data_IF_938304541008
#
_entry.id   IF_938304541008
#
_cell.length_a   1.000
_cell.length_b   1.000
_cell.length_c   1.000
_cell.angle_alpha   90.00
_cell.angle_beta   90.00
_cell.angle_gamma   90.00
#
_symmetry.space_group_name_H-M   'P 1'
#
loop_
_entity.id
_entity.type
_entity.pdbx_description
1 polymer ?
#
# COMPACT_ATOMS: atom_id res chain seq x y z
N UNK A 1 -29.09 40.62 4.21
CA UNK A 1 -29.24 39.42 3.51
C UNK A 1 -28.62 39.22 1.74
N UNK A 2 -27.71 39.77 1.43
CA UNK A 2 -26.95 40.27 0.17
C UNK A 2 -25.42 39.72 0.30
N UNK A 3 -25.10 38.81 0.56
CA UNK A 3 -23.93 37.65 0.88
C UNK A 3 -24.54 36.63 0.34
N UNK A 4 -23.96 36.20 -0.58
CA UNK A 4 -24.02 34.38 -0.80
C UNK A 4 -23.40 33.47 0.07
N UNK A 5 -24.12 32.79 0.50
CA UNK A 5 -24.26 31.26 1.30
C UNK A 5 -22.84 30.49 0.77
N UNK A 6 -21.71 30.31 2.10
CA UNK A 6 -20.68 29.63 1.43
C UNK A 6 -20.88 27.79 1.61
N UNK A 7 -22.43 27.27 2.13
CA UNK A 7 -22.44 26.37 2.14
C UNK A 7 -22.38 25.41 1.27
N UNK A 8 -21.77 23.95 1.08
CA UNK A 8 -21.93 23.09 0.21
C UNK A 8 -23.02 21.69 0.59
N UNK A 9 -23.36 21.34 -0.39
CA UNK A 9 -24.46 20.03 -0.20
C UNK A 9 -23.61 19.25 -0.32
N UNK A 10 -23.42 18.16 0.44
CA UNK A 10 -23.00 17.05 1.16
C UNK A 10 -24.20 16.37 1.04
N UNK A 11 -24.28 14.99 0.19
CA UNK A 11 -22.95 14.05 -0.11
C UNK A 11 -22.49 14.63 -1.74
N UNK A 12 -23.34 15.21 -2.20
CA UNK A 12 -22.96 15.46 -3.40
C UNK A 12 -22.15 16.43 -4.01
N UNK A 13 -21.26 17.02 -3.18
CA UNK A 13 -20.53 17.80 -3.43
C UNK A 13 -19.51 17.83 -1.66
N UNK A 14 -18.23 17.22 -2.24
CA UNK A 14 -17.11 16.46 -1.41
C UNK A 14 -16.33 17.65 -0.77
N UNK A 15 -15.85 17.16 0.47
CA UNK A 15 -14.50 18.57 0.72
C UNK A 15 -13.37 18.25 -0.04
N UNK A 16 -13.09 19.54 -0.61
CA UNK A 16 -11.51 19.42 -1.23
C UNK A 16 -10.48 19.42 0.18
N UNK A 17 -9.93 18.19 0.44
CA UNK A 17 -8.80 17.79 1.46
C UNK A 17 -7.59 18.21 1.10
N UNK A 18 -6.43 18.29 1.60
CA UNK A 18 -5.12 18.58 1.27
C UNK A 18 -4.68 17.21 1.03
N UNK A 19 -3.69 17.03 0.26
CA UNK A 19 -2.50 15.90 0.28
C UNK A 19 -2.26 15.79 1.46
N UNK A 20 -1.90 15.87 2.44
CA UNK A 20 -1.76 15.52 3.80
C UNK A 20 -2.49 15.29 5.00
N UNK A 21 -4.04 14.78 4.33
CA UNK A 21 -5.47 14.81 5.20
C UNK A 21 -4.74 13.62 5.94
N UNK A 22 -5.22 13.59 7.45
CA UNK A 22 -5.42 12.30 8.01
C UNK A 22 -6.69 11.98 8.15
N UNK A 23 -6.81 10.70 7.10
CA UNK A 23 -8.01 10.03 7.40
C UNK A 23 -7.65 8.67 7.96
N UNK A 24 -8.42 7.59 7.54
CA UNK A 24 -8.02 5.99 8.43
C UNK A 24 -6.49 5.48 8.02
N UNK A 25 -6.08 5.44 8.42
CA UNK A 25 -4.24 4.32 8.57
C UNK A 25 -4.52 2.87 7.66
N UNK A 26 -4.39 3.09 6.78
CA UNK A 26 -3.68 1.92 5.87
C UNK A 26 -2.33 0.95 6.14
N UNK A 27 -2.74 -0.52 6.23
CA UNK A 27 -0.97 -1.13 6.38
C UNK A 27 -0.80 -1.85 5.46
N UNK A 28 0.10 -1.76 5.15
CA UNK A 28 1.00 -2.57 4.29
C UNK A 28 2.25 -3.63 5.08
N UNK A 29 1.52 -5.06 4.94
CA UNK A 29 1.74 -5.92 6.40
C UNK A 29 3.06 -6.47 5.89
N UNK A 30 3.34 -6.88 4.31
CA UNK A 30 4.65 -7.26 4.23
C UNK A 30 6.31 -6.37 4.41
N UNK A 31 5.81 -5.09 4.54
CA UNK A 31 6.60 -3.85 5.29
C UNK A 31 6.84 -4.02 6.88
N UNK A 32 5.71 -4.68 7.42
CA UNK A 32 5.99 -4.82 8.94
C UNK A 32 6.86 -5.94 9.27
N UNK A 33 7.93 -5.81 10.32
CA UNK A 33 9.08 -6.69 10.76
C UNK A 33 8.26 -6.67 12.55
N UNK A 34 7.51 -6.51 12.59
CA UNK A 34 7.05 -6.64 14.08
C UNK A 34 7.76 -6.26 15.45
N UNK A 35 8.60 -5.18 14.89
CA UNK A 35 9.44 -3.85 15.86
C UNK A 35 8.78 -3.21 17.38
N UNK A 36 6.87 -3.70 16.96
CA UNK A 36 6.65 -2.83 18.39
C UNK A 36 6.53 -1.17 18.08
N UNK A 37 7.12 -0.87 17.43
CA UNK A 37 7.70 1.00 17.68
C UNK A 37 6.05 1.86 17.69
N UNK A 38 5.45 1.35 16.63
CA UNK A 38 4.65 2.08 16.21
C UNK A 38 3.06 2.11 17.73
N UNK A 39 3.30 0.60 17.96
CA UNK A 39 2.20 0.24 18.99
C UNK A 39 2.61 0.84 20.59
N UNK A 40 4.65 1.00 20.84
CA UNK A 40 4.64 1.29 22.47
C UNK A 40 4.33 2.98 22.24
N UNK A 41 4.59 3.51 20.75
CA UNK A 41 4.86 5.20 20.67
C UNK A 41 3.83 5.61 20.43
N UNK A 42 2.13 4.79 20.59
CA UNK A 42 0.88 5.16 20.13
C UNK A 42 0.66 5.98 21.54
N UNK A 43 0.40 7.17 22.05
CA UNK A 43 -0.07 7.91 22.80
C UNK A 43 -1.63 6.82 23.56
N UNK A 44 -2.21 7.02 22.91
CA UNK A 44 -3.57 6.03 23.20
C UNK A 44 -3.70 4.57 23.52
N UNK A 45 -2.31 4.06 23.21
CA UNK A 45 -2.45 2.60 22.99
C UNK A 45 -2.98 1.51 22.57
N UNK A 46 -3.75 2.10 21.42
CA UNK A 46 -4.92 1.49 20.45
C UNK A 46 -4.47 0.71 19.50
N UNK A 47 -2.95 0.32 19.54
CA UNK A 47 -2.75 -1.01 18.51
C UNK A 47 -2.31 -2.31 19.07
N UNK A 48 -2.72 -3.53 18.88
CA UNK A 48 -3.01 -4.30 19.11
C UNK A 48 -1.90 -5.61 17.73
N UNK A 49 -0.59 -6.09 18.58
CA UNK A 49 0.41 -6.84 17.75
C UNK A 49 0.70 -7.89 18.21
N UNK A 50 0.19 -9.27 17.84
CA UNK A 50 0.58 -10.56 17.96
C UNK A 50 1.71 -10.98 16.78
N UNK A 51 2.71 -12.09 17.46
CA UNK A 51 3.62 -12.32 16.73
C UNK A 51 4.42 -13.52 16.97
N UNK A 52 4.52 -14.34 16.52
CA UNK A 52 5.74 -15.94 16.91
C UNK A 52 6.92 -15.84 15.98
N UNK A 53 7.93 -17.15 16.33
CA UNK A 53 8.88 -16.23 16.06
C UNK A 53 9.24 -17.92 15.04
N UNK A 54 9.35 -17.58 13.92
CA UNK A 54 10.09 -18.77 12.57
C UNK A 54 11.74 -18.50 12.23
N UNK A 55 12.27 -19.89 12.80
CA UNK A 55 13.75 -20.19 12.33
C UNK A 55 13.67 -20.29 11.03
N UNK A 56 14.81 -19.51 10.29
CA UNK A 56 14.82 -19.22 8.81
C UNK A 56 16.36 -19.87 8.45
N UNK A 57 16.47 -20.70 8.00
CA UNK A 57 17.49 -21.88 7.48
C UNK A 57 18.48 -21.12 6.98
N UNK A 58 20.53 -21.15 7.16
CA UNK A 58 20.95 -20.56 6.48
C UNK A 58 20.85 -19.85 4.67
N UNK A 59 20.65 -18.99 4.26
CA UNK A 59 20.79 -18.80 2.97
C UNK A 59 22.41 -19.48 2.32
N UNK A 60 23.43 -19.55 2.82
CA UNK A 60 24.30 -20.33 2.55
C UNK A 60 24.51 -21.37 3.18
N UNK A 61 25.37 -22.58 2.68
CA UNK A 61 26.08 -23.71 3.35
C UNK A 61 26.99 -23.36 4.40
N UNK A 62 26.76 -23.49 6.39
CA UNK A 62 27.73 -23.25 6.83
C UNK A 62 27.34 -21.75 7.63
N UNK A 63 26.07 -20.95 7.34
CA UNK A 63 25.72 -20.30 7.96
C UNK A 63 25.11 -20.49 9.19
N UNK A 64 24.91 -19.36 10.16
CA UNK A 64 23.88 -19.94 11.37
C UNK A 64 22.17 -19.87 11.23
N UNK A 65 21.83 -20.48 11.83
CA UNK A 65 20.05 -20.25 11.50
C UNK A 65 20.11 -18.69 12.37
N UNK A 66 18.51 -17.66 11.96
CA UNK A 66 18.24 -16.76 12.39
C UNK A 66 16.85 -17.39 12.47
N UNK A 67 16.28 -16.45 13.70
CA UNK A 67 15.17 -16.21 13.61
C UNK A 67 14.30 -14.73 13.22
N UNK A 68 13.35 -14.89 12.72
CA UNK A 68 12.28 -13.80 12.51
C UNK A 68 11.22 -13.64 12.85
N UNK A 69 10.65 -12.55 13.47
CA UNK A 69 9.02 -12.64 14.08
C UNK A 69 8.37 -12.28 12.35
N UNK A 70 7.66 -13.35 13.04
CA UNK A 70 6.26 -13.32 11.88
C UNK A 70 5.03 -12.79 12.26
N UNK A 71 4.45 -11.58 11.75
CA UNK A 71 3.05 -10.89 11.81
C UNK A 71 1.70 -11.47 12.00
N UNK A 72 1.21 -12.22 12.96
CA UNK A 72 0.19 -12.72 13.39
C UNK A 72 -1.21 -12.49 13.02
N UNK A 73 -1.08 -10.99 14.19
CA UNK A 73 -2.21 -9.68 14.12
C UNK A 73 -1.86 -8.97 13.45
N UNK A 74 -2.44 -7.90 13.06
CA UNK A 74 -2.39 -6.40 13.30
C UNK A 74 -3.69 -5.73 13.53
N UNK A 75 -3.79 -4.94 14.44
CA UNK A 75 -5.07 -4.20 14.58
C UNK A 75 -5.01 -2.77 15.14
N UNK A 76 -5.98 -1.75 14.84
CA UNK A 76 -6.12 -0.72 14.89
C UNK A 76 -7.65 -0.09 15.58
N UNK A 77 -7.65 0.41 16.91
CA UNK A 77 -8.88 0.62 17.47
C UNK A 77 -9.27 1.89 17.20
N UNK A 78 -10.07 2.61 15.89
CA UNK A 78 -10.25 3.86 15.59
C UNK A 78 -10.75 4.30 16.88
N UNK A 79 -11.95 3.75 17.89
CA UNK A 79 -12.43 4.40 18.76
C UNK A 79 -11.86 4.97 19.97
N UNK A 80 -10.68 4.40 19.74
CA UNK A 80 -9.03 4.81 20.74
C UNK A 80 -8.35 6.05 19.92
N UNK A 81 -7.89 6.10 19.26
CA UNK A 81 -7.16 6.85 17.97
C UNK A 81 -7.49 7.99 17.65
N UNK A 82 -6.54 8.65 18.42
CA UNK A 82 -6.78 10.42 18.41
C UNK A 82 -6.01 10.90 16.93
N UNK A 83 -5.94 10.20 16.12
CA UNK A 83 -4.89 10.15 14.72
C UNK A 83 -3.50 11.19 14.61
N UNK A 84 -2.96 10.92 16.29
CA UNK A 84 -1.93 11.97 15.68
C UNK A 84 -0.68 11.85 15.11
N UNK A 85 -0.59 10.54 14.14
CA UNK A 85 0.17 10.02 13.35
C UNK A 85 1.79 10.00 13.48
N UNK A 86 1.38 9.38 14.87
CA UNK A 86 3.39 9.18 15.28
C UNK A 86 3.76 7.61 15.15
N UNK A 87 2.06 7.02 14.59
CA UNK A 87 2.75 5.31 14.42
C UNK A 87 3.24 5.36 13.07
N UNK A 88 2.75 6.32 12.65
CA UNK A 88 3.60 6.28 10.78
C UNK A 88 4.72 6.62 10.78
N UNK A 89 5.06 7.88 11.61
CA UNK A 89 6.42 8.33 11.35
C UNK A 89 7.22 7.95 12.18
N UNK A 90 7.08 6.88 13.28
CA UNK A 90 7.79 6.60 13.94
C UNK A 90 8.20 4.95 13.45
N UNK A 91 7.42 4.40 12.40
CA UNK A 91 7.46 3.00 11.77
C UNK A 91 9.01 3.32 10.57
N UNK A 92 10.05 2.81 11.45
CA UNK A 92 11.29 2.80 10.29
C UNK A 92 11.05 1.50 8.28
N UNK A 93 10.25 0.89 8.61
CA UNK A 93 9.88 0.17 7.36
C UNK A 93 8.72 0.89 6.45
N UNK A 94 8.23 1.91 6.90
CA UNK A 94 7.19 2.46 5.97
C UNK A 94 6.15 1.31 5.93
N UNK A 95 5.15 0.77 7.11
CA UNK A 95 4.71 0.16 7.35
C UNK A 95 3.24 0.68 7.25
N UNK A 96 2.88 1.56 7.68
CA UNK A 96 1.50 2.67 7.75
C UNK A 96 1.66 4.07 7.09
N UNK A 97 0.68 4.02 6.75
CA UNK A 97 0.05 5.38 5.60
C UNK A 97 -1.43 5.96 5.99
N UNK A 98 -1.23 6.95 5.54
CA UNK A 98 -2.60 8.03 5.75
C UNK A 98 -3.39 7.68 4.15
N UNK A 99 -4.28 7.09 4.47
CA UNK A 99 -5.57 7.25 3.30
C UNK A 99 -6.64 8.46 3.21
N UNK A 100 -6.70 9.07 2.56
CA UNK A 100 -7.60 10.32 2.61
C UNK A 100 -8.73 10.07 2.65
N UNK A 101 -9.35 9.03 2.82
CA UNK A 101 -10.43 8.34 3.33
C UNK A 101 -11.22 8.40 4.49
N UNK A 102 -12.45 9.09 5.06
CA UNK A 102 -12.68 9.70 6.34
C UNK A 102 -14.18 8.83 6.93
N UNK A 103 -14.93 8.68 5.73
CA UNK A 103 -16.27 8.25 5.77
C UNK A 103 -16.37 6.83 6.09
N UNK A 104 -15.71 6.12 6.80
CA UNK A 104 -15.79 4.91 7.51
C UNK A 104 -16.65 4.95 9.16
N UNK A 105 -18.06 5.47 9.01
CA UNK A 105 -18.44 5.17 10.24
C UNK A 105 -19.11 4.12 10.46
N UNK A 106 -19.17 3.56 11.72
CA UNK A 106 -19.76 2.35 11.85
C UNK A 106 -21.09 2.88 13.28
N UNK A 107 -21.78 1.67 12.78
CA UNK A 107 -23.16 1.77 13.97
C UNK A 107 -22.63 1.04 15.14
N UNK A 108 -21.98 0.06 15.11
CA UNK A 108 -21.24 -0.30 16.42
C UNK A 108 -19.78 0.08 16.87
N UNK A 109 -19.57 0.05 18.10
CA UNK A 109 -18.11 0.30 18.39
C UNK A 109 -17.45 -0.50 17.74
N UNK A 110 -17.45 -1.96 17.76
CA UNK A 110 -16.57 -2.71 17.84
C UNK A 110 -16.03 -3.07 16.46
N UNK A 111 -17.25 -2.37 15.32
CA UNK A 111 -16.31 -2.32 14.23
C UNK A 111 -15.69 -1.31 13.79
N UNK A 112 -15.58 -0.62 14.93
CA UNK A 112 -14.15 0.33 14.50
C UNK A 112 -12.77 -0.31 14.72
N UNK A 113 -13.32 -1.60 15.36
CA UNK A 113 -11.81 -1.89 15.41
C UNK A 113 -11.36 -2.51 14.05
N UNK A 114 -10.17 -2.24 13.24
CA UNK A 114 -10.04 -2.58 12.44
C UNK A 114 -8.81 -3.50 12.30
N UNK A 115 -9.02 -4.79 11.63
CA UNK A 115 -7.91 -6.15 11.67
C UNK A 115 -7.30 -5.83 10.71
N UNK A 116 -6.19 -6.21 10.58
CA UNK A 116 -4.36 -6.40 9.52
C UNK A 116 -5.50 -6.49 7.98
N UNK A 117 -6.61 -7.01 7.22
CA UNK A 117 -7.24 -7.03 5.96
C UNK A 117 -7.59 -5.61 6.05
N UNK A 118 -8.51 -5.40 7.20
CA UNK A 118 -8.97 -4.22 6.98
C UNK A 118 -8.54 -2.77 6.43
N UNK A 119 -7.33 -2.79 7.61
CA UNK A 119 -6.30 -1.79 7.24
C UNK A 119 -5.67 -2.25 6.31
N UNK A 120 -5.19 -3.47 5.46
CA UNK A 120 -4.72 -3.86 3.97
C UNK A 120 -5.20 -3.00 2.53
N UNK A 121 -6.72 -3.11 3.01
CA UNK A 121 -7.92 -2.54 1.67
C UNK A 121 -7.68 -0.85 2.13
N UNK A 122 -7.30 0.05 3.05
CA UNK A 122 -7.24 1.31 3.29
C UNK A 122 -6.21 1.23 2.49
N UNK A 123 -5.01 0.55 2.29
CA UNK A 123 -3.82 0.90 1.76
C UNK A 123 -3.94 1.11 0.24
N UNK A 124 -5.31 0.70 -0.43
CA UNK A 124 -5.42 0.92 -1.70
C UNK A 124 -5.46 2.61 -2.24
N UNK A 125 -5.92 3.24 -1.25
CA UNK A 125 -6.54 4.48 -1.34
C UNK A 125 -5.19 5.97 -1.19
N UNK A 126 -4.16 4.84 -0.34
CA UNK A 126 -3.58 5.67 -0.13
C UNK A 126 -2.89 6.50 -1.45
N UNK A 127 -2.44 7.60 -1.53
CA UNK A 127 -2.32 8.28 -2.62
C UNK A 127 0.09 8.43 -2.40
N UNK A 128 0.34 7.54 -3.99
CA UNK A 128 1.73 8.56 -4.07
C UNK A 128 2.43 9.27 -3.20
N UNK A 129 3.70 9.43 -2.66
CA UNK A 129 4.06 10.18 -1.73
C UNK A 129 4.45 11.37 -2.36
N UNK A 130 4.46 12.47 -3.01
CA UNK A 130 4.64 13.87 -3.36
C UNK A 130 6.33 13.45 -3.72
N UNK A 131 6.59 14.04 -4.81
CA UNK A 131 8.02 14.72 -4.71
C UNK A 131 8.69 15.26 -4.48
N UNK A 132 9.75 14.69 -3.83
CA UNK A 132 10.47 15.94 -2.78
C UNK A 132 10.97 16.68 -3.49
N UNK A 133 11.18 16.65 -4.70
CA UNK A 133 11.52 18.71 -4.73
C UNK A 133 10.57 18.43 -6.58
N UNK A 134 10.21 19.40 -7.38
CA UNK A 134 9.53 19.37 -8.70
C UNK A 134 10.69 19.47 -9.79
N UNK A 135 11.91 19.90 -9.20
CA UNK A 135 12.82 19.86 -10.21
C UNK A 135 14.12 18.34 -9.72
N UNK A 136 13.58 17.50 -8.71
CA UNK A 136 14.15 15.77 -9.15
C UNK A 136 14.14 14.78 -10.09
N UNK A 137 15.38 15.08 -10.57
CA UNK A 137 15.57 13.52 -11.86
C UNK A 137 14.88 12.14 -10.99
N UNK A 138 14.43 12.02 -11.74
CA UNK A 138 13.26 10.19 -11.30
C UNK A 138 14.76 9.04 -10.79
N UNK A 139 13.93 8.84 -10.16
CA UNK A 139 14.46 7.70 -9.32
C UNK A 139 15.46 6.77 -10.45
N UNK A 140 16.12 6.76 -9.99
CA UNK A 140 17.28 5.67 -11.40
C UNK A 140 16.73 4.72 -11.32
N UNK A 141 16.17 3.66 -10.37
CA UNK A 141 15.14 2.71 -10.17
C UNK A 141 14.12 2.49 -10.79
N UNK A 142 13.28 3.88 -11.66
CA UNK A 142 12.22 3.98 -12.00
C UNK A 142 12.68 4.10 -13.50
N UNK A 143 13.34 5.09 -13.70
CA UNK A 143 13.96 5.20 -14.70
C UNK A 143 13.89 3.68 -15.49
N UNK A 144 14.91 3.16 -15.03
CA UNK A 144 15.16 1.55 -15.38
C UNK A 144 14.46 0.80 -15.41
N UNK A 145 13.22 0.74 -14.39
CA UNK A 145 12.23 0.04 -15.19
C UNK A 145 11.20 0.50 -16.03
N UNK A 146 10.71 1.43 -16.66
CA UNK A 146 10.96 1.80 -17.56
C UNK A 146 11.10 1.82 -18.84
N UNK A 147 12.61 2.03 -18.70
CA UNK A 147 13.44 1.42 -20.13
C UNK A 147 13.39 -0.38 -19.97
N UNK A 148 13.39 -0.73 -19.15
CA UNK A 148 13.09 -2.41 -19.32
C UNK A 148 11.39 -2.74 -19.82
N UNK A 149 10.43 -1.96 -19.04
CA UNK A 149 9.14 -2.47 -19.49
C UNK A 149 8.80 -1.91 -21.02
N UNK A 150 9.40 -0.47 -21.62
CA UNK A 150 9.63 -0.39 -23.44
C UNK A 150 10.16 -1.62 -24.21
N UNK A 151 11.42 -2.44 -23.69
CA UNK A 151 12.13 -2.68 -23.94
C UNK A 151 11.60 -4.35 -23.96
N UNK A 152 11.27 -4.18 -23.23
CA UNK A 152 10.31 -5.77 -23.37
C UNK A 152 9.24 -5.56 -23.99
N UNK A 153 8.17 -4.56 -24.32
CA UNK A 153 6.88 -3.86 -24.91
C UNK A 153 7.18 -4.36 -26.20
N UNK A 154 8.30 -3.46 -26.51
CA UNK A 154 9.00 -3.85 -28.02
C UNK A 154 9.60 -5.39 -28.43
N UNK A 155 10.13 -5.92 -27.81
CA UNK A 155 10.36 -7.47 -28.03
C UNK A 155 9.17 -8.30 -28.22
N UNK A 156 8.03 -7.79 -27.40
CA UNK A 156 6.62 -8.70 -27.49
C UNK A 156 5.70 -8.15 -28.47
N UNK A 157 6.02 -6.98 -29.66
CA UNK A 157 5.41 -6.34 -30.81
C UNK A 157 5.62 -7.05 -32.06
N UNK A 158 6.64 -8.26 -31.98
CA UNK A 158 7.08 -8.16 -33.30
C UNK A 158 6.11 -9.49 -33.45
N UNK A 159 5.04 -9.62 -34.78
CA UNK A 159 5.00 -10.49 -34.96
C UNK A 159 5.50 -11.65 -35.45
N UNK A 160 5.20 -12.98 -34.96
CA UNK A 160 5.26 -14.42 -35.66
C UNK A 160 5.11 -14.26 -37.19
N UNK A 161 6.29 -13.77 -38.11
CA UNK A 161 6.15 -14.29 -39.49
C UNK A 161 6.92 -15.44 -39.90
N UNK A 162 6.14 -16.23 -39.86
CA UNK A 162 6.32 -17.53 -40.40
C UNK A 162 5.62 -18.71 -40.93
N UNK A 163 4.27 -18.11 -41.50
CA UNK A 163 3.09 -19.59 -41.79
C UNK A 163 2.89 -18.98 -43.25
N UNK A 164 4.06 -20.05 -44.10
CA UNK A 164 3.70 -20.15 -45.61
C UNK A 164 2.47 -21.43 -45.92
N UNK A 165 1.29 -21.23 -46.31
CA UNK A 165 0.57 -21.87 -46.83
C UNK A 165 0.46 -22.82 -47.56
N UNK A 166 0.00 -24.07 -47.03
CA UNK A 166 0.54 -25.33 -47.69
C UNK A 166 -0.85 -25.48 -49.13
N UNK A 167 -0.13 -25.50 -50.28
CA UNK A 167 -0.61 -25.53 -51.62
C UNK A 167 -1.18 -27.36 -51.39
N UNK A 168 -2.38 -27.66 -52.63
CA UNK A 168 -2.73 -29.17 -52.50
C UNK A 168 -2.28 -30.04 -53.84
N UNK A 169 -2.13 -30.97 -53.47
CA UNK A 169 -1.68 -31.82 -54.57
C UNK A 169 -2.56 -32.15 -55.15
N UNK A 170 -4.04 -32.26 -55.99
CA UNK A 170 -4.41 -32.98 -56.70
C UNK A 170 -3.20 -33.51 -58.05
N UNK A 171 -3.96 -34.41 -58.40
CA UNK A 171 -2.95 -35.45 -59.49
C UNK A 171 -3.54 -35.29 -60.54
N UNK A 172 -2.78 -36.30 -61.25
CA UNK A 172 -3.16 -37.03 -63.14
C UNK A 172 -1.83 -37.93 -63.44
N UNK A 173 -2.67 -38.94 -64.07
CA UNK A 173 -1.69 -40.05 -64.24
C UNK A 173 -1.27 -41.07 -63.70
#
# INVERSE_FOLDING_TARGET
>A
MTKKSVTEQYPDAQPALPPRSRGVIGLFEENCTVCMLCARECPDWCIYIDSHKETVPPAAPGGRERSRNVLDRFAIDFSLCMYCGICIEVCPFDALFWSPEFEYAETDIRDLTHERDKLREWMWTVPAPPALDPGAEEPKEMAAARKTAEKLAAAQAEPADHAEPAEPQGGES
#
